data_IF_650733846481
#
_entry.id   IF_650733846481
#
_cell.length_a   1.000
_cell.length_b   1.000
_cell.length_c   1.000
_cell.angle_alpha   90.00
_cell.angle_beta   90.00
_cell.angle_gamma   90.00
#
_symmetry.space_group_name_H-M   'P 1'
#
loop_
_entity.id
_entity.type
_entity.pdbx_description
1 polymer ?
#
# COMPACT_ATOMS: atom_id res chain seq x y z
N UNK A 1 11.53 40.24 -3.93
CA UNK A 1 12.34 40.65 -4.32
C UNK A 1 13.21 40.08 -5.58
N UNK A 2 12.87 40.45 -6.95
CA UNK A 2 13.48 40.40 -8.32
C UNK A 2 15.17 39.88 -8.20
N UNK A 3 15.51 38.95 -7.74
CA UNK A 3 17.02 38.97 -7.88
C UNK A 3 17.58 38.41 -9.14
N UNK A 4 16.31 38.05 -9.89
CA UNK A 4 16.71 37.82 -11.17
C UNK A 4 17.13 38.89 -12.61
N UNK A 5 16.86 39.81 -12.00
CA UNK A 5 16.88 40.57 -12.45
C UNK A 5 18.68 41.71 -13.00
N UNK A 6 19.33 41.20 -12.08
CA UNK A 6 20.71 41.59 -11.97
C UNK A 6 21.73 40.22 -11.81
N UNK A 7 21.97 39.77 -12.84
CA UNK A 7 23.10 39.16 -13.37
C UNK A 7 24.20 38.87 -12.37
N UNK A 8 24.77 39.90 -11.58
CA UNK A 8 26.06 39.58 -10.70
C UNK A 8 25.40 39.56 -9.20
N UNK A 9 24.36 39.81 -9.30
CA UNK A 9 23.92 39.53 -7.59
C UNK A 9 23.60 38.51 -7.71
N UNK A 10 22.86 37.47 -8.77
CA UNK A 10 22.33 36.33 -8.87
C UNK A 10 23.64 35.57 -8.63
N UNK A 11 24.58 35.56 -9.51
CA UNK A 11 26.05 35.00 -8.81
C UNK A 11 26.20 34.99 -7.67
N UNK A 12 26.13 36.04 -7.46
CA UNK A 12 26.66 36.23 -5.83
C UNK A 12 26.13 35.32 -4.69
N UNK A 13 25.02 35.53 -5.31
CA UNK A 13 23.74 34.75 -4.17
C UNK A 13 23.83 33.29 -4.00
N UNK A 14 24.40 32.84 -5.68
CA UNK A 14 24.28 31.31 -5.88
C UNK A 14 25.76 30.90 -5.22
N UNK A 15 27.02 31.58 -5.57
CA UNK A 15 28.17 31.34 -4.66
C UNK A 15 28.03 30.96 -3.11
N UNK A 16 26.93 31.66 -2.54
CA UNK A 16 26.82 32.08 -1.26
C UNK A 16 26.21 30.87 -1.07
N UNK A 17 24.80 30.61 -1.66
CA UNK A 17 24.32 29.07 -1.13
C UNK A 17 24.57 28.25 -1.18
N UNK A 18 25.83 27.91 -1.86
CA UNK A 18 26.69 26.68 -2.32
C UNK A 18 27.68 26.69 -1.27
N UNK A 19 28.43 28.06 -0.69
CA UNK A 19 29.55 28.13 0.64
C UNK A 19 28.38 27.33 1.89
N UNK A 20 27.18 27.97 1.87
CA UNK A 20 26.36 27.43 2.87
C UNK A 20 26.21 26.11 2.89
N UNK A 21 25.68 25.60 1.80
CA UNK A 21 25.52 24.13 1.79
C UNK A 21 26.84 23.36 1.64
N UNK A 22 28.03 23.53 1.09
CA UNK A 22 29.49 22.65 1.23
C UNK A 22 29.81 23.41 3.02
N UNK A 23 29.75 24.11 3.75
CA UNK A 23 29.42 24.12 5.45
C UNK A 23 28.77 23.41 6.20
N UNK A 24 27.31 23.04 5.58
CA UNK A 24 26.39 22.03 6.09
C UNK A 24 27.43 20.74 5.93
N UNK A 25 27.74 20.25 4.94
CA UNK A 25 27.69 19.02 4.48
C UNK A 25 29.23 19.02 5.43
N UNK A 26 30.07 20.00 5.19
CA UNK A 26 31.37 19.56 6.00
C UNK A 26 31.77 19.34 7.38
N UNK A 27 30.53 20.28 8.14
CA UNK A 27 30.40 19.76 9.20
C UNK A 27 29.82 18.53 9.80
N UNK A 28 28.99 17.60 8.83
CA UNK A 28 29.04 16.47 9.12
C UNK A 28 27.40 16.10 9.78
N UNK A 29 27.10 17.36 10.54
CA UNK A 29 26.02 17.25 11.18
C UNK A 29 24.25 17.15 10.66
N UNK A 30 24.19 17.26 9.32
CA UNK A 30 23.30 16.99 8.56
C UNK A 30 22.53 15.72 8.83
N UNK A 31 21.45 16.11 8.33
CA UNK A 31 20.38 14.41 8.11
C UNK A 31 19.50 14.73 6.56
N UNK A 32 19.73 13.70 6.18
CA UNK A 32 18.80 13.48 4.79
C UNK A 32 17.55 13.26 5.16
N UNK A 33 17.12 12.70 6.54
CA UNK A 33 15.88 12.40 6.84
C UNK A 33 14.94 13.36 7.31
N UNK A 34 13.72 13.50 6.72
CA UNK A 34 12.37 14.58 7.26
C UNK A 34 12.26 14.01 8.58
N UNK A 35 11.52 14.95 9.74
CA UNK A 35 10.83 14.58 10.62
C UNK A 35 9.63 13.30 10.24
N UNK A 36 9.59 12.91 11.07
CA UNK A 36 7.63 11.71 11.31
C UNK A 36 6.78 12.63 10.90
N UNK A 37 6.52 13.74 11.57
CA UNK A 37 5.26 14.78 10.95
C UNK A 37 5.69 15.32 9.00
N UNK A 38 6.79 15.79 8.66
CA UNK A 38 7.23 15.77 7.03
C UNK A 38 6.78 14.96 6.54
N UNK A 39 7.31 13.68 6.43
CA UNK A 39 6.98 12.10 6.34
C UNK A 39 5.72 12.00 6.44
N UNK A 40 4.53 12.22 7.19
CA UNK A 40 3.48 12.12 6.91
C UNK A 40 2.64 12.91 6.19
N UNK A 41 3.10 14.72 6.15
CA UNK A 41 2.62 15.31 5.60
C UNK A 41 2.91 14.88 3.61
N UNK A 42 4.30 14.35 3.63
CA UNK A 42 4.44 14.26 2.12
C UNK A 42 3.55 12.80 1.58
N UNK A 43 3.49 11.75 2.59
CA UNK A 43 2.93 10.69 1.91
C UNK A 43 1.69 11.34 2.11
N UNK A 44 0.84 11.39 2.59
CA UNK A 44 -0.54 12.11 2.08
C UNK A 44 -0.67 13.42 1.47
N UNK A 45 0.04 14.09 0.90
CA UNK A 45 0.25 14.78 -0.01
C UNK A 45 0.66 13.74 -1.84
N UNK A 46 1.57 13.16 -1.29
CA UNK A 46 2.25 12.05 -3.05
C UNK A 46 0.86 11.08 -3.24
N UNK A 47 -0.26 10.74 -2.13
CA UNK A 47 -1.23 10.35 -2.47
C UNK A 47 -2.07 10.62 -3.30
N UNK A 48 -2.51 12.32 -3.21
CA UNK A 48 -3.62 12.89 -3.91
C UNK A 48 -2.80 13.19 -5.02
N UNK A 49 -1.45 12.66 -5.79
CA UNK A 49 -1.11 12.85 -7.04
C UNK A 49 -0.64 11.18 -7.58
N UNK A 50 -0.99 10.56 -7.03
CA UNK A 50 -1.22 9.11 -7.40
C UNK A 50 -2.15 8.85 -8.39
N UNK A 51 -2.22 8.56 -9.67
CA UNK A 51 -3.30 8.37 -10.66
C UNK A 51 -4.09 7.07 -10.15
N UNK A 52 -5.44 7.42 -10.08
CA UNK A 52 -5.79 5.86 -9.77
C UNK A 52 -5.77 5.27 -10.87
N UNK A 53 -5.44 4.01 -10.40
CA UNK A 53 -4.71 2.79 -11.15
C UNK A 53 -6.17 1.69 -10.84
N UNK A 54 -6.73 1.98 -12.79
CA UNK A 54 -7.83 1.39 -13.09
C UNK A 54 -8.20 -0.11 -12.66
N UNK A 55 -6.81 -0.92 -12.76
CA UNK A 55 -6.96 -2.24 -12.41
C UNK A 55 -6.90 -2.57 -11.12
N UNK A 56 -6.87 -1.59 -10.31
CA UNK A 56 -6.47 -1.83 -9.07
C UNK A 56 -8.48 -1.52 -8.48
N UNK A 57 -9.00 -0.68 -9.17
CA UNK A 57 -10.53 -0.23 -8.94
C UNK A 57 -11.15 -1.60 -9.31
N UNK A 58 -10.57 -2.38 -10.76
CA UNK A 58 -11.46 -3.89 -11.30
C UNK A 58 -11.20 -4.95 -10.08
N UNK A 59 -9.56 -4.72 -9.55
CA UNK A 59 -9.85 -5.81 -8.56
C UNK A 59 -10.39 -5.60 -7.78
N UNK A 60 -10.30 -4.31 -6.62
CA UNK A 60 -11.45 -4.71 -5.68
C UNK A 60 -12.60 -4.42 -5.74
N UNK A 61 -13.64 -4.36 -7.06
CA UNK A 61 -15.10 -3.93 -7.11
C UNK A 61 -15.17 -5.75 -7.43
N UNK A 62 -14.30 -6.46 -8.39
CA UNK A 62 -14.32 -7.87 -7.98
C UNK A 62 -14.49 -8.72 -6.67
N UNK A 63 -13.57 -8.30 -5.52
CA UNK A 63 -13.32 -8.50 -4.22
C UNK A 63 -14.79 -8.26 -3.32
N UNK A 64 -15.25 -7.67 -4.01
CA UNK A 64 -16.58 -7.14 -3.27
C UNK A 64 -17.42 -8.18 -3.44
N UNK A 65 -17.61 -8.71 -4.55
CA UNK A 65 -18.70 -9.42 -5.28
C UNK A 65 -18.42 -10.80 -5.00
N UNK A 66 -17.20 -11.04 -5.65
CA UNK A 66 -16.83 -12.49 -4.74
C UNK A 66 -16.92 -13.40 -3.66
N UNK A 67 -17.49 -14.79 -3.97
CA UNK A 67 -18.08 -15.07 -3.08
C UNK A 67 -17.24 -16.25 -2.05
N UNK A 68 -16.40 -16.77 -2.87
CA UNK A 68 -15.40 -17.53 -2.50
C UNK A 68 -14.51 -16.97 -1.45
N UNK A 69 -13.43 -18.24 -0.93
CA UNK A 69 -12.76 -18.09 0.19
C UNK A 69 -11.04 -17.77 -0.21
N UNK A 70 -10.75 -18.03 -1.38
CA UNK A 70 -9.39 -17.74 -1.67
C UNK A 70 -9.57 -17.17 -3.22
N UNK A 71 -8.56 -16.29 -3.14
CA UNK A 71 -8.11 -16.23 -5.12
C UNK A 71 -7.03 -16.37 -4.90
N UNK A 72 -6.00 -16.26 -6.58
CA UNK A 72 -4.94 -16.29 -7.06
C UNK A 72 -4.88 -15.50 -7.72
N UNK A 73 -3.51 -14.70 -8.55
CA UNK A 73 -3.44 -13.86 -8.73
C UNK A 73 -3.96 -13.98 -10.68
N UNK A 74 -3.65 -15.52 -11.10
CA UNK A 74 -4.15 -15.51 -12.41
C UNK A 74 -5.65 -15.80 -12.55
N UNK A 75 -6.22 -16.07 -11.77
CA UNK A 75 -8.07 -15.57 -11.50
C UNK A 75 -8.35 -14.35 -11.70
N UNK A 76 -7.37 -13.44 -10.46
CA UNK A 76 -7.63 -11.61 -10.77
C UNK A 76 -7.47 -11.61 -12.11
N UNK A 77 -6.33 -11.64 -12.61
CA UNK A 77 -5.88 -11.74 -14.64
C UNK A 77 -6.98 -11.90 -15.37
N UNK A 78 -7.35 -13.03 -14.88
CA UNK A 78 -8.86 -13.50 -15.68
C UNK A 78 -10.14 -13.23 -15.68
N UNK A 79 -10.30 -13.24 -14.05
CA UNK A 79 -12.22 -12.95 -14.07
C UNK A 79 -12.04 -10.99 -13.34
N UNK A 80 -11.47 -10.59 -12.95
CA UNK A 80 -11.42 -9.23 -12.65
C UNK A 80 -11.15 -8.54 -13.63
N UNK A 81 -10.05 -8.73 -14.17
CA UNK A 81 -9.10 -7.69 -15.79
C UNK A 81 -9.55 -8.26 -16.84
N UNK A 82 -10.79 -9.49 -16.90
CA UNK A 82 -10.86 -10.06 -18.28
C UNK A 82 -10.35 -10.63 -19.30
N UNK A 83 -8.77 -10.41 -18.75
CA UNK A 83 -7.97 -10.74 -20.09
C UNK A 83 -7.92 -12.43 -20.18
N UNK A 84 -7.92 -13.03 -21.39
CA UNK A 84 -7.94 -14.56 -21.94
C UNK A 84 -6.24 -15.19 -22.13
N UNK A 85 -5.48 -14.47 -22.07
CA UNK A 85 -4.31 -14.77 -22.46
C UNK A 85 -3.42 -15.02 -20.91
N UNK A 86 -2.24 -16.03 -20.84
CA UNK A 86 -1.87 -16.12 -19.73
C UNK A 86 -0.97 -14.90 -18.89
N UNK A 87 -1.32 -14.90 -17.56
CA UNK A 87 -0.27 -13.51 -17.69
C UNK A 87 1.13 -13.47 -17.58
N UNK A 88 1.79 -12.24 -18.15
CA UNK A 88 2.95 -12.36 -18.19
C UNK A 88 3.96 -12.20 -16.66
N UNK A 89 4.71 -12.35 -16.92
CA UNK A 89 5.61 -12.07 -15.07
C UNK A 89 5.43 -11.05 -14.76
N UNK A 90 5.06 -10.00 -15.39
CA UNK A 90 5.24 -8.41 -15.19
C UNK A 90 3.88 -7.92 -14.42
N UNK A 91 2.79 -8.19 -15.55
CA UNK A 91 1.35 -8.60 -15.04
C UNK A 91 1.32 -9.42 -13.37
N UNK A 92 1.45 -10.46 -13.70
CA UNK A 92 1.45 -11.03 -12.08
C UNK A 92 2.16 -10.36 -10.63
N UNK A 93 3.23 -9.92 -11.12
CA UNK A 93 3.94 -8.96 -9.84
C UNK A 93 3.13 -7.63 -9.95
N UNK A 94 2.20 -7.05 -10.87
CA UNK A 94 1.85 -5.74 -10.61
C UNK A 94 0.59 -6.39 -9.85
N UNK A 95 -0.27 -7.03 -10.32
CA UNK A 95 -2.05 -7.49 -9.56
C UNK A 95 -1.34 -8.39 -7.65
N UNK A 96 0.17 -8.65 -7.68
CA UNK A 96 0.02 -8.70 -6.61
C UNK A 96 0.65 -7.85 -5.64
N UNK A 97 0.79 -6.58 -6.44
CA UNK A 97 1.57 -5.47 -5.49
C UNK A 97 -0.06 -4.24 -5.20
N UNK A 98 -0.78 -4.58 -6.61
CA UNK A 98 -1.85 -4.41 -6.02
C UNK A 98 -2.66 -4.97 -4.65
N UNK A 99 -2.97 -6.11 -4.72
CA UNK A 99 -3.34 -7.23 -3.49
C UNK A 99 -2.40 -6.74 -2.44
N UNK A 100 -1.10 -6.29 -2.26
CA UNK A 100 -0.73 -6.29 -1.03
C UNK A 100 -0.53 -5.01 -0.51
N UNK A 101 -0.62 -3.90 -1.24
CA UNK A 101 -0.46 -2.52 -0.77
C UNK A 101 -2.37 -2.45 -0.82
N UNK A 102 -2.99 -2.33 -1.04
CA UNK A 102 -4.72 -2.69 -0.99
C UNK A 102 -4.94 -3.60 0.78
N UNK A 103 -4.48 -4.38 1.17
CA UNK A 103 -4.31 -5.16 1.82
C UNK A 103 -3.41 -4.57 3.56
N UNK A 104 -2.59 -3.97 3.06
CA UNK A 104 -1.40 -3.18 3.98
C UNK A 104 -2.16 -2.15 4.32
N UNK A 105 -2.69 -1.43 3.17
CA UNK A 105 -3.36 0.46 3.09
C UNK A 105 -4.88 0.18 3.93
N UNK A 106 -5.44 -0.94 4.01
CA UNK A 106 -6.66 -1.22 4.64
C UNK A 106 -8.11 -0.70 3.48
N UNK A 107 -7.45 -0.48 2.21
CA UNK A 107 -8.33 -0.78 0.84
C UNK A 107 -8.84 -1.93 0.25
N UNK A 108 -8.72 -2.72 1.33
CA UNK A 108 -8.79 -4.43 1.14
C UNK A 108 -9.10 -5.17 1.83
N UNK A 109 -10.36 -5.10 2.73
CA UNK A 109 -10.66 -5.68 3.78
C UNK A 109 -10.93 -7.32 3.86
N UNK A 110 -10.23 -7.97 5.44
CA UNK A 110 -11.10 -9.08 5.04
C UNK A 110 -10.00 -10.39 4.24
N UNK A 111 -8.92 -9.48 3.86
CA UNK A 111 -8.01 -10.77 3.33
C UNK A 111 -6.97 -10.62 3.53
N UNK A 112 -6.05 -11.40 3.18
CA UNK A 112 -4.83 -12.01 3.76
C UNK A 112 -3.54 -12.53 3.22
N UNK A 113 -2.47 -12.83 2.45
CA UNK A 113 -1.82 -13.56 1.80
C UNK A 113 -1.10 -14.71 2.84
N UNK A 114 -1.45 -15.91 1.91
CA UNK A 114 -0.85 -17.15 2.41
C UNK A 114 0.33 -17.88 2.25
N UNK A 115 0.94 -18.26 2.68
CA UNK A 115 2.38 -18.40 2.62
C UNK A 115 3.14 -19.94 1.76
N UNK A 116 1.89 -20.64 1.84
CA UNK A 116 2.38 -22.27 1.03
C UNK A 116 1.51 -22.12 -0.52
N UNK A 117 1.89 -22.28 -1.55
CA UNK A 117 0.86 -22.41 -2.36
C UNK A 117 -0.33 -23.31 -2.42
N UNK A 118 -1.29 -23.34 -2.77
CA UNK A 118 -2.44 -23.94 -2.70
C UNK A 118 -3.13 -24.00 -3.79
N UNK A 119 -3.27 -25.63 -4.08
CA UNK A 119 -4.34 -25.95 -5.30
C UNK A 119 -6.00 -25.07 -5.88
N UNK A 120 -5.77 -24.56 -6.76
CA UNK A 120 -6.94 -24.35 -7.56
C UNK A 120 -7.36 -25.60 -8.71
N UNK A 121 -8.77 -25.54 -9.04
CA UNK A 121 -9.04 -26.63 -9.83
C UNK A 121 -8.76 -25.73 -11.34
N UNK A 122 -9.06 -24.78 -11.39
CA UNK A 122 -8.86 -24.45 -12.73
C UNK A 122 -7.17 -23.45 -13.13
N UNK A 123 -6.31 -23.13 -11.89
CA UNK A 123 -5.23 -22.18 -11.96
C UNK A 123 -4.27 -23.09 -11.56
N UNK A 124 -4.47 -24.72 -11.21
CA UNK A 124 -3.29 -25.36 -10.48
C UNK A 124 -2.77 -24.86 -9.30
N UNK A 125 -1.40 -25.31 -8.58
CA UNK A 125 -1.22 -25.11 -7.47
C UNK A 125 -0.46 -23.26 -7.75
N UNK A 126 -0.70 -22.59 -7.10
CA UNK A 126 -0.87 -20.83 -6.73
C UNK A 126 -0.70 -20.45 -5.34
N UNK A 127 -0.10 -19.25 -5.44
CA UNK A 127 -0.04 -18.33 -4.23
C UNK A 127 -1.30 -17.39 -4.26
N UNK A 128 -1.31 -16.93 -3.03
CA UNK A 128 -2.39 -15.80 -3.12
C UNK A 128 -2.91 -15.55 -1.89
N UNK A 129 -4.02 -15.47 -2.01
CA UNK A 129 -4.95 -14.43 -0.66
C UNK A 129 -5.72 -15.65 -0.04
N UNK A 130 -6.54 -15.16 1.20
CA UNK A 130 -7.49 -15.89 1.69
C UNK A 130 -8.21 -14.85 2.72
N UNK A 131 -9.53 -14.94 2.95
CA UNK A 131 -10.54 -14.65 3.36
C UNK A 131 -10.07 -14.70 5.11
N UNK A 132 -9.68 -13.87 5.59
CA UNK A 132 -9.65 -13.66 7.26
C UNK A 132 -11.26 -13.86 7.33
N UNK A 133 -11.20 -15.25 7.64
CA UNK A 133 -12.54 -16.01 8.56
C UNK A 133 -12.56 -15.04 9.98
N UNK A 134 -13.21 -13.42 9.62
CA UNK A 134 -13.96 -13.00 11.20
C UNK A 134 -15.30 -13.63 11.12
N UNK A 135 -15.63 -14.26 12.54
CA UNK A 135 -16.93 -14.48 12.80
C UNK A 135 -18.10 -13.15 12.08
N UNK A 136 -18.90 -13.58 11.80
CA UNK A 136 -19.74 -12.08 11.51
C UNK A 136 -19.89 -11.57 13.25
N UNK A 137 -19.68 -10.36 12.52
CA UNK A 137 -20.18 -9.35 13.31
C UNK A 137 -21.71 -9.55 13.57
N UNK A 138 -22.69 -9.71 14.95
CA UNK A 138 -23.90 -9.11 14.77
C UNK A 138 -24.10 -7.73 14.39
N UNK A 139 -25.37 -7.96 13.90
CA UNK A 139 -26.31 -7.00 12.90
C UNK A 139 -25.94 -5.78 14.17
N UNK A 140 -25.91 -5.69 15.12
CA UNK A 140 -25.52 -4.60 15.96
C UNK A 140 -24.05 -4.29 15.91
N UNK A 141 -23.14 -4.86 15.61
CA UNK A 141 -21.68 -4.41 15.40
C UNK A 141 -21.24 -4.65 16.48
N UNK A 142 -21.84 -5.81 17.50
CA UNK A 142 -20.95 -6.53 18.48
C UNK A 142 -20.71 -7.81 18.20
N UNK A 143 -19.38 -7.79 18.40
CA UNK A 143 -19.10 -9.15 18.29
C UNK A 143 -18.79 -10.00 20.05
N UNK A 144 -19.34 -11.47 19.71
CA UNK A 144 -19.27 -12.11 20.74
C UNK A 144 -17.69 -12.88 21.07
N UNK A 145 -16.90 -12.00 21.83
CA UNK A 145 -15.91 -12.64 22.08
C UNK A 145 -15.84 -13.85 23.34
N UNK A 146 -14.69 -14.49 22.52
CA UNK A 146 -14.60 -15.82 23.12
C UNK A 146 -13.99 -15.88 24.96
N UNK A 147 -14.06 -17.09 25.69
CA UNK A 147 -13.61 -16.88 26.30
C UNK A 147 -12.23 -16.44 26.96
N UNK A 148 -11.60 -17.54 25.64
CA UNK A 148 -9.95 -17.54 25.56
C UNK A 148 -9.98 -15.56 25.32
N UNK A 149 -10.27 -14.98 24.48
CA UNK A 149 -10.20 -14.00 24.22
C UNK A 149 -10.75 -12.76 25.54
N UNK A 150 -11.48 -12.86 25.67
CA UNK A 150 -12.15 -12.25 27.15
C UNK A 150 -10.82 -12.39 28.18
N UNK A 151 -10.07 -13.50 28.92
CA UNK A 151 -9.18 -13.92 29.45
C UNK A 151 -8.16 -13.01 29.49
N UNK A 152 -7.72 -12.53 28.30
CA UNK A 152 -6.47 -11.80 27.47
C UNK A 152 -6.84 -10.16 27.67
N UNK A 153 -7.80 -10.03 27.90
CA UNK A 153 -8.10 -8.73 27.70
C UNK A 153 -8.66 -8.56 29.53
N UNK A 154 -7.17 -8.65 30.59
CA UNK A 154 -7.40 -7.89 31.55
C UNK A 154 -7.22 -6.47 31.54
N UNK A 155 -8.55 -5.93 32.14
CA UNK A 155 -8.98 -4.74 32.49
C UNK A 155 -8.05 -4.29 33.51
N UNK A 156 -7.20 -3.51 33.35
CA UNK A 156 -6.44 -2.89 34.35
C UNK A 156 -7.60 -1.99 35.28
N UNK A 157 -7.75 -2.55 36.49
CA UNK A 157 -9.01 -1.88 37.44
C UNK A 157 -7.95 -1.56 38.30
#
# INVERSE_FOLDING_TARGET
VHILDDEAAARTYISQMWAEAMTIYRSGKYKLSFSAEMNAYLKAHQQGFMQEDTQAGMIYAYLEDYTGDRVCSKQLYEEALGNCNPPAEWETRAICEIMNTGIANGSIQGWTAYKSPKRYKKYGSQKGWERVNQPPADKDGFREITEEEARQMELPF
#
